data_IF_209382176283
#
_entry.id   IF_209382176283
#
_cell.length_a   1.000
_cell.length_b   1.000
_cell.length_c   1.000
_cell.angle_alpha   90.00
_cell.angle_beta   90.00
_cell.angle_gamma   90.00
#
_symmetry.space_group_name_H-M   'P 1'
#
loop_
_entity.id
_entity.type
_entity.pdbx_description
1 polymer ?
#
# COMPACT_ATOMS: atom_id res chain seq x y z
N UNK A 1 19.73 46.83 72.28
CA UNK A 1 19.34 46.09 71.53
C UNK A 1 18.38 46.95 70.85
N UNK A 2 18.88 46.74 69.54
CA UNK A 2 18.99 46.02 68.16
C UNK A 2 17.67 46.24 67.40
N UNK A 3 17.77 47.23 66.92
CA UNK A 3 18.10 47.51 65.30
C UNK A 3 17.30 46.84 64.41
N UNK A 4 16.74 47.50 63.55
CA UNK A 4 16.80 48.41 62.25
C UNK A 4 16.35 47.18 61.27
N UNK A 5 15.77 47.36 60.16
CA UNK A 5 15.64 47.38 59.14
C UNK A 5 14.52 47.55 58.08
N UNK A 6 14.81 48.60 57.08
CA UNK A 6 14.48 48.86 55.89
C UNK A 6 13.48 47.90 54.65
N UNK A 7 12.85 48.39 53.99
CA UNK A 7 12.33 47.57 52.84
C UNK A 7 13.47 47.56 51.65
N UNK A 8 13.73 46.80 50.59
CA UNK A 8 13.71 47.22 49.57
C UNK A 8 12.90 46.42 48.26
N UNK A 9 12.71 47.16 46.96
CA UNK A 9 12.44 46.77 45.68
C UNK A 9 13.06 45.94 44.92
N UNK A 10 13.00 45.34 43.77
CA UNK A 10 13.93 44.37 42.91
C UNK A 10 14.03 43.17 42.82
N UNK A 11 13.18 42.66 41.70
CA UNK A 11 13.87 41.92 40.58
C UNK A 11 15.33 40.28 40.74
N UNK A 12 14.31 39.70 40.74
CA UNK A 12 15.33 38.75 40.21
C UNK A 12 13.89 37.73 39.49
N UNK A 13 14.48 37.40 38.41
CA UNK A 13 15.37 36.65 37.14
C UNK A 13 15.72 35.33 37.57
N UNK A 14 15.67 34.46 36.69
CA UNK A 14 16.09 32.64 36.47
C UNK A 14 15.57 31.75 37.44
N UNK A 15 13.90 31.63 38.05
CA UNK A 15 14.14 30.14 38.20
C UNK A 15 13.53 29.08 37.49
N UNK A 16 13.43 29.74 36.05
CA UNK A 16 12.50 29.32 35.26
C UNK A 16 13.64 28.38 34.39
N UNK A 17 14.79 27.61 34.54
CA UNK A 17 15.62 26.77 33.86
C UNK A 17 15.68 25.47 34.46
N UNK A 18 14.78 25.00 35.20
CA UNK A 18 14.59 23.63 35.82
C UNK A 18 12.79 23.23 35.71
N UNK A 19 12.01 24.08 35.37
CA UNK A 19 10.47 23.94 34.95
C UNK A 19 10.49 23.20 33.77
N UNK A 20 10.59 21.40 33.98
CA UNK A 20 9.66 21.04 32.87
C UNK A 20 9.04 21.24 32.06
N UNK A 21 9.13 21.77 30.87
CA UNK A 21 8.02 22.43 29.38
C UNK A 21 6.59 21.53 30.00
N UNK A 22 6.45 20.46 30.58
CA UNK A 22 5.00 19.85 31.03
C UNK A 22 4.43 20.74 32.71
N UNK A 23 5.35 20.56 33.31
CA UNK A 23 4.92 21.68 34.59
C UNK A 23 4.72 23.42 34.14
N UNK A 24 5.29 23.71 33.58
CA UNK A 24 4.56 25.22 32.97
C UNK A 24 3.80 25.15 32.36
N UNK A 25 3.00 24.41 31.35
CA UNK A 25 1.94 23.96 30.69
C UNK A 25 1.08 23.51 31.98
N UNK A 26 1.29 22.77 32.40
CA UNK A 26 0.37 22.43 33.68
C UNK A 26 0.18 23.85 34.57
N UNK A 27 1.22 25.04 34.80
CA UNK A 27 0.85 25.78 36.20
C UNK A 27 -0.07 27.07 34.69
N UNK A 28 0.33 27.23 33.95
CA UNK A 28 -0.44 28.16 32.84
C UNK A 28 -1.92 27.71 32.50
N UNK A 29 -2.14 26.38 31.75
CA UNK A 29 -3.38 26.13 32.01
C UNK A 29 -4.54 25.70 32.93
N UNK A 30 -3.90 25.20 33.84
CA UNK A 30 -4.42 24.65 35.74
C UNK A 30 -5.13 23.57 34.60
N UNK A 31 -6.00 23.39 35.79
CA UNK A 31 -6.90 22.12 36.06
C UNK A 31 -8.25 22.34 34.78
N UNK A 32 -7.87 23.09 34.19
CA UNK A 32 -9.31 23.94 32.53
C UNK A 32 -8.29 23.60 31.21
N UNK A 33 -7.35 23.00 31.24
CA UNK A 33 -6.92 22.60 30.08
C UNK A 33 -7.69 21.76 29.02
N UNK A 34 -8.79 21.24 29.71
CA UNK A 34 -10.08 20.44 29.45
C UNK A 34 -10.91 21.29 28.15
N UNK A 35 -11.43 22.62 28.56
CA UNK A 35 -11.75 23.52 28.31
C UNK A 35 -11.81 24.33 27.08
N UNK A 36 -9.99 24.57 26.91
CA UNK A 36 -9.68 25.15 26.15
C UNK A 36 -9.01 24.75 24.33
N UNK A 37 -9.51 23.30 24.29
CA UNK A 37 -9.39 22.21 23.34
C UNK A 37 -10.20 22.54 22.44
N UNK A 38 -12.13 22.86 23.10
CA UNK A 38 -12.90 22.83 22.26
C UNK A 38 -13.50 24.16 22.03
N UNK A 39 -12.95 25.20 22.47
CA UNK A 39 -13.30 26.45 22.35
C UNK A 39 -13.38 27.22 20.82
N UNK A 40 -12.16 26.26 20.46
CA UNK A 40 -12.54 26.83 18.83
C UNK A 40 -13.14 25.65 18.01
N UNK A 41 -14.61 26.48 17.06
CA UNK A 41 -14.72 25.80 16.23
C UNK A 41 -14.15 26.12 14.48
N UNK A 42 -13.47 24.85 14.69
CA UNK A 42 -12.50 24.65 13.22
C UNK A 42 -13.52 25.24 12.03
N UNK A 43 -13.06 26.65 11.37
CA UNK A 43 -13.68 27.07 10.72
C UNK A 43 -13.13 26.06 9.22
N UNK A 44 -13.30 25.19 9.19
CA UNK A 44 -12.69 24.13 7.52
C UNK A 44 -13.82 24.16 6.94
N UNK A 45 -13.57 24.02 5.33
CA UNK A 45 -14.46 23.87 4.15
C UNK A 45 -15.70 23.24 4.83
N UNK A 46 -16.46 23.62 5.08
CA UNK A 46 -18.04 23.15 5.11
C UNK A 46 -18.22 21.77 4.06
N UNK A 47 -18.33 20.63 4.40
CA UNK A 47 -18.23 19.50 3.69
C UNK A 47 -19.78 19.53 3.25
N UNK A 48 -19.77 19.64 1.68
CA UNK A 48 -20.92 19.56 1.07
C UNK A 48 -21.74 18.42 0.80
N UNK A 49 -21.89 17.46 1.79
CA UNK A 49 -22.77 16.67 2.32
C UNK A 49 -22.70 15.38 1.14
N UNK A 50 -22.31 15.24 -0.11
CA UNK A 50 -22.04 14.66 -1.22
C UNK A 50 -20.62 13.79 -1.13
N UNK A 51 -21.71 12.06 -0.47
CA UNK A 51 -20.77 11.06 -0.73
C UNK A 51 -19.98 10.66 -2.19
N UNK A 52 -20.83 11.03 -3.08
CA UNK A 52 -20.40 11.02 -4.55
C UNK A 52 -19.06 11.46 -4.56
N UNK A 53 -17.94 10.97 -5.23
CA UNK A 53 -16.71 10.97 -5.85
C UNK A 53 -16.91 11.63 -7.00
N UNK A 54 -16.79 13.24 -6.64
CA UNK A 54 -17.03 14.49 -8.14
C UNK A 54 -15.79 13.49 -8.84
N UNK A 55 -16.37 13.18 -10.13
CA UNK A 55 -15.70 12.91 -11.48
C UNK A 55 -15.16 14.37 -11.85
N UNK A 56 -13.76 14.68 -11.35
CA UNK A 56 -13.33 15.66 -12.25
C UNK A 56 -12.97 15.06 -13.88
N UNK A 57 -13.29 16.17 -14.61
CA UNK A 57 -13.37 16.58 -16.26
C UNK A 57 -11.98 16.18 -16.50
N UNK A 58 -11.16 15.43 -17.04
CA UNK A 58 -9.94 15.61 -17.42
C UNK A 58 -10.17 16.43 -18.98
N UNK A 59 -10.17 17.41 -18.61
CA UNK A 59 -9.74 18.14 -19.90
C UNK A 59 -8.67 17.88 -21.14
N UNK A 60 -8.57 16.96 -21.22
CA UNK A 60 -7.56 16.80 -22.66
C UNK A 60 -7.55 17.89 -23.47
N UNK A 61 -6.87 19.12 -23.33
CA UNK A 61 -6.49 19.64 -24.70
C UNK A 61 -6.18 19.08 -26.07
N UNK A 62 -6.62 18.28 -26.36
CA UNK A 62 -6.78 17.80 -28.00
C UNK A 62 -7.26 18.34 -29.20
N UNK A 63 -6.45 19.67 -30.02
CA UNK A 63 -6.88 20.44 -30.68
C UNK A 63 -7.18 19.25 -31.78
N UNK A 64 -8.84 19.57 -32.26
CA UNK A 64 -8.99 19.28 -33.48
C UNK A 64 -8.80 19.50 -34.78
N UNK A 65 -8.42 18.95 -35.81
CA UNK A 65 -8.51 19.57 -37.02
C UNK A 65 -8.32 18.45 -38.24
N UNK A 66 -9.56 17.88 -38.97
CA UNK A 66 -9.81 17.14 -40.23
C UNK A 66 -8.99 16.31 -40.72
N UNK A 67 -9.44 15.22 -40.45
CA UNK A 67 -10.05 14.53 -42.18
C UNK A 67 -9.36 14.27 -43.24
N UNK A 68 -9.31 13.27 -43.31
CA UNK A 68 -9.30 11.87 -44.95
C UNK A 68 -8.18 12.04 -45.53
N UNK A 69 -7.58 10.58 -45.53
CA UNK A 69 -6.59 10.10 -46.16
C UNK A 69 -6.86 8.50 -46.92
N UNK A 70 -7.60 7.71 -47.60
CA UNK A 70 -7.31 6.71 -48.11
C UNK A 70 -5.98 6.35 -48.86
N UNK A 71 -5.33 4.71 -47.73
CA UNK A 71 -4.83 3.75 -48.83
C UNK A 71 -4.62 2.51 -48.60
N UNK A 72 -4.93 1.55 -48.68
CA UNK A 72 -5.09 0.53 -49.19
C UNK A 72 -3.47 0.06 -49.81
N UNK A 73 -2.52 -0.73 -49.25
CA UNK A 73 -1.64 -1.82 -49.51
C UNK A 73 -0.64 -2.83 -49.24
N UNK A 74 -0.84 -4.12 -49.39
CA UNK A 74 0.15 -5.15 -48.89
C UNK A 74 0.72 -4.95 -48.34
N UNK A 75 1.04 -6.04 -47.42
CA UNK A 75 2.28 -6.82 -47.20
C UNK A 75 2.31 -7.47 -46.16
N UNK A 76 1.71 -9.13 -47.18
CA UNK A 76 1.88 -10.72 -46.35
C UNK A 76 3.18 -10.51 -46.39
N UNK A 77 3.60 -10.67 -44.81
CA UNK A 77 4.78 -11.52 -44.92
C UNK A 77 4.75 -12.45 -43.69
N UNK A 78 4.95 -13.73 -44.38
CA UNK A 78 5.46 -14.45 -43.13
C UNK A 78 7.10 -14.89 -42.99
N UNK A 79 7.41 -14.42 -41.87
CA UNK A 79 8.59 -14.48 -41.50
C UNK A 79 8.66 -15.25 -39.87
N UNK A 80 8.73 -16.25 -39.78
CA UNK A 80 8.74 -17.48 -38.99
C UNK A 80 10.22 -16.12 -37.83
N UNK A 81 9.64 -16.54 -36.42
CA UNK A 81 10.27 -16.69 -35.07
C UNK A 81 8.75 -16.81 -33.76
N UNK A 82 8.37 -17.34 -33.71
CA UNK A 82 6.89 -17.79 -33.04
C UNK A 82 6.67 -18.61 -31.68
N UNK A 83 7.85 -17.58 -30.89
CA UNK A 83 7.93 -18.21 -29.55
C UNK A 83 8.25 -17.24 -28.47
N UNK A 84 9.13 -15.60 -29.26
CA UNK A 84 9.56 -14.95 -28.25
C UNK A 84 8.12 -14.01 -28.38
N UNK A 85 7.10 -13.86 -29.20
CA UNK A 85 6.25 -12.39 -29.16
C UNK A 85 4.91 -12.80 -28.17
N UNK A 86 4.74 -14.26 -28.35
CA UNK A 86 3.95 -14.91 -27.18
C UNK A 86 4.39 -14.74 -25.70
N UNK A 87 5.44 -14.70 -25.48
CA UNK A 87 6.06 -14.91 -23.83
C UNK A 87 5.37 -13.02 -23.59
N UNK A 88 5.63 -12.25 -24.32
CA UNK A 88 5.98 -10.53 -23.97
C UNK A 88 4.73 -10.00 -24.07
N UNK A 89 3.54 -10.86 -24.89
CA UNK A 89 2.14 -10.58 -24.79
C UNK A 89 1.57 -11.28 -23.35
N UNK A 90 2.30 -12.16 -23.17
CA UNK A 90 1.99 -12.85 -21.78
C UNK A 90 2.47 -12.00 -20.54
N UNK A 91 3.28 -11.46 -20.42
CA UNK A 91 4.51 -10.49 -19.46
C UNK A 91 2.87 -9.47 -19.54
N UNK A 92 2.75 -8.68 -20.45
CA UNK A 92 2.29 -7.58 -20.21
C UNK A 92 0.68 -8.07 -19.60
N UNK A 93 -0.19 -8.78 -19.94
CA UNK A 93 -1.76 -9.28 -19.86
C UNK A 93 -1.38 -9.63 -18.26
N UNK A 94 -0.63 -10.00 -17.80
CA UNK A 94 -0.43 -10.31 -15.92
C UNK A 94 -0.08 -9.10 -15.31
N UNK A 95 -0.21 -7.89 -15.87
CA UNK A 95 0.42 -6.30 -14.79
C UNK A 95 -0.79 -5.84 -14.11
N UNK A 96 -2.34 -5.98 -15.20
CA UNK A 96 -3.20 -5.44 -14.76
C UNK A 96 -4.00 -6.37 -13.93
N UNK A 97 -3.57 -7.20 -13.60
CA UNK A 97 -4.36 -8.25 -11.99
C UNK A 97 -4.02 -8.61 -11.06
N UNK A 98 -3.05 -7.64 -10.69
CA UNK A 98 -2.16 -8.07 -9.27
C UNK A 98 -3.91 -7.29 -7.94
N UNK A 99 -4.00 -8.41 -7.52
CA UNK A 99 -5.17 -8.11 -6.52
C UNK A 99 -4.26 -8.81 -5.24
N UNK A 100 -3.38 -8.80 -4.65
CA UNK A 100 -2.63 -8.71 -4.11
C UNK A 100 -2.38 -7.32 -3.68
N UNK A 101 -2.97 -6.37 -2.48
CA UNK A 101 -2.28 -5.78 -2.32
C UNK A 101 -1.84 -5.31 -0.82
N UNK A 102 -1.49 -6.37 -0.33
CA UNK A 102 -1.34 -6.75 1.13
C UNK A 102 -0.09 -7.09 1.20
N UNK A 103 1.34 -6.57 1.02
CA UNK A 103 2.74 -7.14 0.75
C UNK A 103 3.68 -6.05 1.84
N UNK A 104 4.51 -6.47 2.62
CA UNK A 104 5.60 -6.31 3.13
C UNK A 104 7.11 -6.53 2.39
N UNK A 105 8.15 -5.29 2.68
CA UNK A 105 9.66 -6.38 2.32
C UNK A 105 10.72 -5.32 2.84
N UNK A 106 11.60 -6.43 2.94
CA UNK A 106 12.73 -6.10 4.01
C UNK A 106 14.10 -6.54 2.62
N UNK A 107 15.13 -5.27 2.47
CA UNK A 107 16.51 -5.49 2.30
C UNK A 107 17.47 -6.10 3.21
N UNK A 108 17.80 -7.16 3.24
CA UNK A 108 18.95 -7.49 3.33
C UNK A 108 20.23 -7.32 2.68
N UNK A 109 20.55 -6.18 2.12
CA UNK A 109 21.83 -5.97 1.58
C UNK A 109 21.96 -7.10 -0.24
N UNK A 110 22.22 -7.29 -0.17
CA UNK A 110 22.24 -8.85 -0.94
C UNK A 110 20.87 -9.71 -1.55
N UNK A 111 20.01 -9.68 -0.43
CA UNK A 111 18.81 -10.42 -0.87
C UNK A 111 17.82 -9.11 -0.29
N UNK A 112 16.40 -9.79 -1.58
CA UNK A 112 15.13 -8.96 -0.51
C UNK A 112 14.39 -9.99 -0.24
N UNK A 113 13.48 -9.80 0.94
CA UNK A 113 12.32 -10.58 1.32
C UNK A 113 11.15 -9.94 1.16
N UNK A 114 10.47 -10.42 0.36
CA UNK A 114 8.79 -9.71 0.10
C UNK A 114 7.82 -10.52 1.29
N UNK A 115 7.06 -10.46 1.94
CA UNK A 115 6.42 -10.56 2.66
C UNK A 115 5.11 -10.64 2.72
N UNK A 116 4.34 -11.72 1.91
CA UNK A 116 3.09 -11.47 1.52
C UNK A 116 1.73 -12.23 2.55
N UNK A 117 0.88 -11.54 3.05
CA UNK A 117 0.15 -11.48 4.05
C UNK A 117 -1.41 -12.52 3.11
N UNK A 118 -1.21 -13.84 3.06
CA UNK A 118 -2.31 -14.78 2.61
C UNK A 118 -2.90 -15.78 3.43
N UNK A 119 -4.00 -15.73 4.44
CA UNK A 119 -4.49 -16.56 5.59
C UNK A 119 -4.83 -18.07 4.95
N UNK A 120 -4.41 -19.24 5.14
CA UNK A 120 -4.66 -20.23 4.93
C UNK A 120 -3.81 -20.74 3.54
N UNK A 121 -3.09 -19.69 2.99
CA UNK A 121 -2.37 -20.05 1.64
C UNK A 121 -1.64 -21.51 1.92
N UNK A 122 -1.30 -21.49 2.76
CA UNK A 122 -0.55 -23.32 3.72
C UNK A 122 -1.30 -24.18 3.36
N UNK A 123 -2.57 -24.59 2.84
CA UNK A 123 -3.03 -25.51 2.60
C UNK A 123 -3.29 -26.09 1.30
N UNK A 124 -3.09 -24.64 0.67
CA UNK A 124 -3.32 -24.69 -0.70
C UNK A 124 -1.92 -25.50 -1.54
N UNK A 125 -1.98 -27.02 -2.60
CA UNK A 125 -0.63 -27.14 -2.60
C UNK A 125 0.18 -26.55 -3.44
N UNK A 126 0.99 -26.99 -3.84
CA UNK A 126 2.25 -26.27 -4.39
C UNK A 126 2.20 -26.14 -5.73
N UNK A 127 1.60 -26.83 -6.48
CA UNK A 127 1.41 -26.95 -7.75
C UNK A 127 0.27 -25.62 -8.14
N UNK A 128 -0.40 -25.07 -7.25
CA UNK A 128 -1.38 -23.54 -7.44
C UNK A 128 -0.48 -22.51 -7.08
N UNK A 129 0.84 -22.39 -6.54
CA UNK A 129 1.98 -21.62 -6.40
C UNK A 129 2.80 -21.54 -7.40
N UNK A 130 2.42 -20.65 -8.37
CA UNK A 130 3.48 -20.48 -9.23
C UNK A 130 4.44 -19.26 -9.32
N UNK A 131 5.53 -19.26 -9.44
CA UNK A 131 6.29 -18.14 -9.10
C UNK A 131 7.41 -17.51 -10.36
N UNK A 132 7.15 -16.68 -11.30
CA UNK A 132 7.27 -16.44 -12.30
C UNK A 132 8.40 -15.42 -12.19
N UNK A 133 9.66 -15.21 -12.31
CA UNK A 133 10.63 -13.94 -12.16
C UNK A 133 11.54 -13.87 -13.53
N UNK A 134 11.55 -12.63 -13.23
CA UNK A 134 12.53 -12.38 -14.52
C UNK A 134 13.33 -11.24 -13.96
N UNK A 135 14.57 -10.43 -14.84
CA UNK A 135 15.75 -9.82 -14.46
C UNK A 135 15.17 -8.49 -14.16
N UNK A 136 13.73 -8.20 -14.10
CA UNK A 136 13.73 -7.01 -13.51
C UNK A 136 12.10 -6.84 -13.39
N UNK A 137 11.52 -8.16 -13.34
CA UNK A 137 9.91 -8.29 -13.05
C UNK A 137 10.02 -9.83 -12.71
N UNK A 138 8.67 -9.41 -11.69
CA UNK A 138 8.40 -10.75 -10.63
C UNK A 138 6.94 -11.04 -10.27
N UNK A 139 6.24 -12.16 -10.50
CA UNK A 139 4.99 -12.31 -10.43
C UNK A 139 4.77 -13.87 -9.80
N UNK A 140 3.91 -13.71 -8.85
CA UNK A 140 3.40 -14.98 -8.00
C UNK A 140 1.89 -15.11 -8.54
N UNK A 141 1.75 -16.13 -8.41
CA UNK A 141 0.01 -16.61 -9.07
C UNK A 141 0.05 -17.88 -8.77
N UNK A 142 -1.14 -17.18 -7.53
CA UNK A 142 -1.86 -18.28 -6.21
C UNK A 142 -3.29 -18.81 -6.88
N UNK A 143 -3.71 -20.07 -7.26
CA UNK A 143 -5.01 -20.46 -8.11
C UNK A 143 -5.70 -20.92 -6.90
N UNK A 144 -6.58 -20.71 -7.31
CA UNK A 144 -7.82 -21.31 -6.44
C UNK A 144 -7.50 -20.95 -4.45
N UNK A 145 -7.75 -19.92 -4.19
CA UNK A 145 -7.14 -19.34 -3.09
C UNK A 145 -8.60 -19.36 -2.42
N UNK A 146 -8.80 -19.67 -1.47
CA UNK A 146 -10.13 -19.51 -0.29
C UNK A 146 -9.41 -19.04 0.78
N UNK A 147 -9.89 -17.39 1.04
CA UNK A 147 -9.44 -16.74 2.18
C UNK A 147 -10.07 -17.54 3.26
N UNK A 148 -9.66 -18.08 4.67
CA UNK A 148 -10.45 -18.51 5.68
C UNK A 148 -11.40 -16.71 6.40
N UNK A 149 -12.59 -17.66 6.43
CA UNK A 149 -13.40 -16.61 7.12
C UNK A 149 -13.16 -16.00 8.12
N UNK A 150 -12.50 -15.42 8.32
CA UNK A 150 -12.55 -15.37 10.21
C UNK A 150 -13.81 -15.63 11.08
N UNK A 151 -13.83 -16.90 11.71
CA UNK A 151 -14.75 -16.81 12.53
C UNK A 151 -15.37 -15.79 13.53
N UNK A 152 -16.72 -15.08 12.66
CA UNK A 152 -17.04 -13.94 13.25
C UNK A 152 -17.57 -14.44 14.44
N UNK A 153 -17.19 -13.97 15.71
CA UNK A 153 -17.29 -14.61 16.99
C UNK A 153 -18.87 -13.59 16.79
N UNK A 154 -20.20 -14.43 16.98
CA UNK A 154 -21.56 -13.89 17.23
C UNK A 154 -22.04 -13.08 18.05
N UNK A 155 -21.33 -11.93 17.75
CA UNK A 155 -22.24 -10.78 19.02
C UNK A 155 -22.45 -9.94 17.38
N UNK A 156 -23.54 -9.42 17.36
CA UNK A 156 -24.53 -8.44 16.47
C UNK A 156 -24.25 -7.27 16.01
N UNK A 157 -24.31 -7.68 14.83
CA UNK A 157 -25.18 -6.48 13.88
C UNK A 157 -25.73 -6.82 12.51
N UNK A 158 -26.81 -7.15 12.31
CA UNK A 158 -27.37 -7.17 10.89
C UNK A 158 -26.92 -5.74 10.26
N UNK A 159 -26.34 -6.05 9.15
CA UNK A 159 -26.25 -4.85 8.29
C UNK A 159 -27.45 -6.04 6.92
N UNK A 160 -28.60 -4.90 6.80
CA UNK A 160 -29.25 -5.29 5.57
C UNK A 160 -28.54 -4.63 4.72
N UNK A 161 -27.43 -5.48 3.57
CA UNK A 161 -26.84 -5.17 2.44
C UNK A 161 -28.09 -6.29 2.14
N UNK A 162 -28.98 -5.79 1.47
CA UNK A 162 -29.73 -6.43 0.32
C UNK A 162 -28.31 -6.92 -0.82
N UNK A 163 -27.85 -7.97 -0.86
CA UNK A 163 -26.67 -8.14 -1.73
C UNK A 163 -27.14 -9.55 -2.47
N UNK A 164 -28.61 -9.69 -2.98
CA UNK A 164 -28.20 -11.02 -3.82
C UNK A 164 -27.42 -11.88 -4.43
N UNK A 165 -26.55 -12.51 -4.35
CA UNK A 165 -26.06 -14.21 -5.05
C UNK A 165 -25.50 -14.99 -4.49
N UNK A 166 -26.78 -16.07 -4.25
CA UNK A 166 -26.77 -18.14 -4.80
C UNK A 166 -25.43 -18.04 -3.59
N UNK A 167 -25.93 -19.12 -3.00
CA UNK A 167 -25.47 -20.55 -2.54
C UNK A 167 -24.51 -21.06 -2.89
N UNK A 168 -23.27 -21.43 -2.34
CA UNK A 168 -22.56 -22.77 -2.47
C UNK A 168 -21.85 -23.24 -3.91
N UNK A 169 -20.87 -22.88 -3.34
CA UNK A 169 -19.40 -23.11 -3.86
C UNK A 169 -18.45 -22.24 -3.38
N UNK A 170 -17.50 -22.52 -2.90
CA UNK A 170 -16.32 -21.72 -2.64
C UNK A 170 -15.45 -21.78 -3.83
N UNK A 171 -15.89 -21.18 -4.67
CA UNK A 171 -15.29 -21.01 -5.98
C UNK A 171 -14.11 -19.96 -5.76
N UNK A 172 -13.05 -20.73 -5.11
CA UNK A 172 -11.77 -20.27 -5.02
C UNK A 172 -11.01 -19.54 -6.53
N UNK A 173 -10.55 -18.26 -5.85
CA UNK A 173 -10.11 -16.84 -6.90
C UNK A 173 -8.63 -16.92 -6.58
N UNK A 174 -8.63 -17.02 -8.14
CA UNK A 174 -6.90 -16.54 -8.61
C UNK A 174 -6.20 -15.74 -8.20
N UNK A 175 -5.34 -15.46 -6.86
CA UNK A 175 -4.71 -14.06 -6.68
C UNK A 175 -3.62 -14.18 -6.56
N UNK A 176 -2.63 -12.74 -7.45
CA UNK A 176 -1.56 -12.68 -7.40
C UNK A 176 -1.10 -11.51 -7.69
N UNK A 177 0.19 -11.26 -7.52
CA UNK A 177 1.16 -10.38 -7.38
C UNK A 177 2.18 -10.40 -8.16
N UNK A 178 2.32 -9.26 -9.08
CA UNK A 178 2.89 -9.48 -9.83
C UNK A 178 3.62 -7.50 -9.87
N UNK A 179 4.63 -7.45 -10.55
CA UNK A 179 5.80 -6.29 -10.33
C UNK A 179 6.20 -6.21 -11.71
N UNK A 180 6.21 -5.41 -12.79
CA UNK A 180 6.49 -4.81 -13.44
C UNK A 180 8.09 -4.71 -13.95
N UNK A 181 8.12 -3.87 -13.15
CA UNK A 181 9.44 -3.27 -12.89
C UNK A 181 9.86 -2.96 -11.32
N UNK A 182 10.77 -4.21 -10.95
CA UNK A 182 11.51 -4.14 -9.75
C UNK A 182 12.75 -2.56 -9.95
N UNK A 183 13.24 -2.00 -8.64
CA UNK A 183 14.15 -1.50 -8.39
C UNK A 183 15.07 -1.49 -8.92
N UNK A 184 15.54 -2.71 -9.20
CA UNK A 184 16.85 -3.11 -9.62
C UNK A 184 16.95 -4.84 -10.30
N UNK A 185 18.16 -5.33 -10.79
CA UNK A 185 17.60 -6.42 -11.35
C UNK A 185 18.14 -7.39 -10.71
N UNK A 186 17.38 -8.77 -10.59
CA UNK A 186 17.62 -10.01 -9.71
C UNK A 186 18.66 -11.07 -10.24
N UNK A 187 19.66 -11.86 -9.41
CA UNK A 187 20.09 -12.95 -10.21
C UNK A 187 19.23 -14.20 -10.69
N UNK A 188 18.16 -14.46 -9.19
CA UNK A 188 17.66 -15.37 -9.13
C UNK A 188 16.09 -14.80 -7.66
N UNK A 189 14.72 -15.54 -7.96
CA UNK A 189 14.37 -16.04 -7.01
C UNK A 189 13.73 -16.75 -6.47
N UNK A 190 13.27 -16.83 -5.35
CA UNK A 190 13.02 -18.70 -4.50
C UNK A 190 11.49 -18.15 -4.12
N UNK A 191 10.53 -18.71 -3.32
CA UNK A 191 9.40 -18.76 -2.51
C UNK A 191 9.54 -19.74 -1.46
N UNK A 192 8.75 -19.19 -0.56
CA UNK A 192 9.08 -20.18 0.50
C UNK A 192 7.00 -20.04 0.87
N UNK A 193 6.34 -21.16 1.17
CA UNK A 193 5.26 -21.12 1.67
C UNK A 193 5.29 -21.22 3.29
N UNK A 194 4.42 -20.53 4.06
CA UNK A 194 3.75 -20.77 5.37
C UNK A 194 2.34 -21.08 5.23
N UNK A 195 1.87 -21.16 6.59
CA UNK A 195 0.88 -21.53 6.85
C UNK A 195 -0.57 -20.19 6.29
N UNK A 196 -0.01 -19.16 6.83
CA UNK A 196 -0.75 -17.98 6.76
C UNK A 196 0.31 -16.73 5.73
N UNK A 197 1.26 -16.78 5.03
CA UNK A 197 1.97 -16.66 4.49
C UNK A 197 2.98 -16.41 3.30
N UNK A 198 3.23 -16.00 2.45
CA UNK A 198 4.14 -16.26 1.51
C UNK A 198 5.54 -15.26 1.49
N UNK A 199 6.67 -16.38 1.70
CA UNK A 199 7.84 -15.51 1.67
C UNK A 199 8.60 -15.59 0.42
N UNK A 200 8.53 -14.34 -0.38
CA UNK A 200 9.10 -14.52 -1.71
C UNK A 200 10.54 -13.80 -0.96
N UNK A 201 12.14 -14.40 -1.91
CA UNK A 201 13.22 -14.00 -1.58
C UNK A 201 13.91 -13.82 -2.65
N UNK A 202 14.47 -12.66 -3.06
CA UNK A 202 15.29 -12.08 -4.34
C UNK A 202 16.67 -12.13 -4.29
N UNK A 203 17.62 -12.42 -4.74
CA UNK A 203 19.27 -12.44 -4.64
C UNK A 203 18.86 -11.29 -5.64
N UNK A 204 19.39 -10.06 -5.49
CA UNK A 204 20.01 -8.86 -5.97
C UNK A 204 21.20 -9.41 -7.03
N UNK A 205 21.06 -8.61 -8.40
CA UNK A 205 22.34 -9.10 -9.17
C UNK A 205 23.48 -7.98 -8.22
N UNK A 206 23.16 -6.86 -8.12
CA UNK A 206 23.78 -5.10 -7.66
C UNK A 206 23.43 -5.17 -5.78
N UNK A 207 24.41 -5.32 -5.04
CA UNK A 207 23.89 -4.78 -3.66
C UNK A 207 23.94 -3.58 -3.42
N UNK A 208 22.83 -3.31 -4.48
CA UNK A 208 22.37 -1.69 -3.80
C UNK A 208 21.27 -1.61 -3.16
N UNK A 209 21.17 -0.74 -2.52
CA UNK A 209 20.05 -0.32 -1.41
C UNK A 209 19.09 0.01 -2.22
N UNK A 210 17.65 -1.02 -1.46
CA UNK A 210 16.44 -0.96 -2.39
C UNK A 210 15.51 0.09 -1.01
N UNK A 211 15.21 1.46 -1.84
CA UNK A 211 14.13 2.03 -0.76
C UNK A 211 12.87 1.28 -1.29
N UNK A 212 12.59 1.29 -2.51
CA UNK A 212 11.13 0.64 -2.41
C UNK A 212 11.56 -0.49 -3.51
N UNK A 213 10.68 -1.69 -3.74
CA UNK A 213 10.45 -3.27 -4.54
C UNK A 213 9.78 -2.28 -5.60
N UNK A 214 9.17 -1.11 -6.38
CA UNK A 214 8.87 -0.75 -7.34
C UNK A 214 10.02 0.69 -8.20
N UNK A 215 10.54 0.53 -9.19
CA UNK A 215 11.24 1.32 -9.59
C UNK A 215 10.43 2.77 -9.75
#
# INVERSE_FOLDING_TARGET
MTDENSSPTSTTEDVNASKSALQDNIDRKGKNAYYFAHRHKANGPKWDGKIEPRLLSSSSNITTESSEGLSESMATVSVTTSTAAKALASRSLSLSKSNITNYAFTDEGSKIKIYVNLPGVGNAPDENVVLDWGECSLCLTVKKYVAPIDPVEEDDLICDTSGENTAGENKGEDRCLSFAQLFGEIENASCKKKQDKVILILKKKDDKVWSSIIA
#
